data_IF_117560696687
#
_entry.id   IF_117560696687
#
_cell.length_a   1.000
_cell.length_b   1.000
_cell.length_c   1.000
_cell.angle_alpha   90.00
_cell.angle_beta   90.00
_cell.angle_gamma   90.00
#
_symmetry.space_group_name_H-M   'P 1'
#
loop_
_entity.id
_entity.type
_entity.pdbx_description
1 polymer ?
#
# COMPACT_ATOMS: atom_id res chain seq x y z
N UNK A 1 45.13 21.98 -7.08
CA UNK A 1 44.99 21.08 -5.83
C UNK A 1 43.48 20.30 -6.41
N UNK A 2 42.52 20.21 -6.96
CA UNK A 2 41.84 20.13 -8.10
C UNK A 2 42.12 17.95 -8.32
N UNK A 3 43.26 18.49 -9.05
CA UNK A 3 43.84 16.72 -9.47
C UNK A 3 43.94 15.75 -8.46
N UNK A 4 44.45 16.43 -7.61
CA UNK A 4 44.78 15.40 -5.98
C UNK A 4 43.49 14.90 -5.65
N UNK A 5 42.63 16.16 -4.89
CA UNK A 5 41.60 15.45 -4.30
C UNK A 5 40.39 14.54 -5.64
N UNK A 6 40.35 15.17 -6.56
CA UNK A 6 39.68 14.43 -7.77
C UNK A 6 39.95 12.52 -7.67
N UNK A 7 41.69 12.82 -7.58
CA UNK A 7 42.64 11.19 -7.33
C UNK A 7 41.82 10.51 -6.06
N UNK A 8 41.48 10.94 -5.36
CA UNK A 8 41.60 10.93 -3.63
C UNK A 8 40.00 10.63 -3.66
N UNK A 9 39.47 10.92 -4.30
CA UNK A 9 37.69 10.62 -4.30
C UNK A 9 37.26 9.32 -4.93
N UNK A 10 37.96 9.48 -6.26
CA UNK A 10 38.23 7.90 -6.90
C UNK A 10 38.72 6.76 -6.17
N UNK A 11 39.72 7.26 -5.43
CA UNK A 11 40.72 5.91 -4.86
C UNK A 11 39.98 5.48 -4.04
N UNK A 12 38.74 6.18 -3.84
CA UNK A 12 37.61 5.76 -2.26
C UNK A 12 36.72 4.69 -2.56
N UNK A 13 36.21 4.86 -4.07
CA UNK A 13 35.63 3.90 -4.86
C UNK A 13 35.86 3.35 -4.88
N UNK A 14 37.12 2.95 -5.26
CA UNK A 14 37.88 1.91 -6.38
C UNK A 14 37.36 0.58 -6.18
N UNK A 15 37.44 0.40 -5.19
CA UNK A 15 36.65 -1.46 -4.26
C UNK A 15 35.37 -1.05 -4.03
N UNK A 16 34.26 0.13 -4.42
CA UNK A 16 33.26 -0.05 -3.96
C UNK A 16 32.02 -0.71 -4.72
N UNK A 17 31.29 -2.00 -4.19
CA UNK A 17 30.39 -2.62 -4.69
C UNK A 17 29.05 -1.85 -5.01
N UNK A 18 28.24 -2.14 -6.20
CA UNK A 18 26.79 -1.50 -6.44
C UNK A 18 26.01 -1.62 -5.00
N UNK A 19 26.15 -3.32 -4.03
CA UNK A 19 25.29 -3.38 -3.25
C UNK A 19 25.98 -1.93 -1.71
N UNK A 20 27.13 -1.95 -2.05
CA UNK A 20 27.79 -0.69 -1.22
C UNK A 20 27.36 0.68 -1.80
N UNK A 21 27.35 0.74 -2.45
CA UNK A 21 26.87 2.17 -3.11
C UNK A 21 25.06 2.14 -2.64
N UNK A 22 24.41 1.28 -2.87
CA UNK A 22 23.11 1.01 -2.62
C UNK A 22 22.33 2.06 -0.77
N UNK A 23 23.70 0.79 -0.23
CA UNK A 23 23.88 0.97 1.11
C UNK A 23 23.99 2.71 1.50
N UNK A 24 25.25 3.07 0.84
CA UNK A 24 25.50 4.88 1.26
C UNK A 24 24.57 5.88 0.95
N UNK A 25 23.82 5.20 -0.17
CA UNK A 25 22.79 6.18 -0.78
C UNK A 25 21.94 6.19 -0.11
N UNK A 26 21.30 4.88 0.69
CA UNK A 26 20.01 4.94 1.17
C UNK A 26 20.28 5.40 3.21
N UNK A 27 21.83 5.18 3.46
CA UNK A 27 21.54 5.89 4.89
C UNK A 27 22.19 7.89 4.70
N UNK A 28 22.08 8.18 3.71
CA UNK A 28 22.48 9.12 3.58
C UNK A 28 21.65 10.34 2.75
N UNK A 29 21.08 9.42 1.57
CA UNK A 29 19.90 10.36 0.88
C UNK A 29 18.44 9.89 1.08
N UNK A 30 18.24 8.56 0.92
CA UNK A 30 16.74 7.91 1.06
C UNK A 30 16.36 7.81 2.44
N UNK A 31 17.13 8.26 3.32
CA UNK A 31 16.27 8.25 4.87
C UNK A 31 16.48 9.37 5.52
N UNK A 32 17.49 10.69 4.82
CA UNK A 32 17.58 11.69 5.36
C UNK A 32 16.42 12.59 4.66
N UNK A 33 16.02 11.90 3.23
CA UNK A 33 15.27 13.34 2.42
C UNK A 33 13.24 13.27 2.58
N UNK A 34 12.61 13.65 1.87
CA UNK A 34 11.61 14.04 2.09
C UNK A 34 10.74 13.11 1.71
N UNK A 35 11.16 12.13 1.24
CA UNK A 35 9.72 11.01 0.83
C UNK A 35 9.10 10.48 2.09
N UNK A 36 7.98 9.77 1.96
CA UNK A 36 7.17 9.49 2.85
C UNK A 36 7.91 8.24 3.33
N UNK A 37 7.23 7.76 4.51
CA UNK A 37 8.25 6.33 5.26
C UNK A 37 7.79 5.10 4.53
N UNK A 38 5.97 4.83 4.29
CA UNK A 38 6.27 3.87 2.92
C UNK A 38 6.82 3.67 1.78
N UNK A 39 7.22 4.94 1.01
CA UNK A 39 8.26 5.16 -0.10
C UNK A 39 9.73 4.52 0.13
N UNK A 40 10.51 4.96 1.66
CA UNK A 40 11.80 4.70 1.96
C UNK A 40 11.79 3.08 2.40
N UNK A 41 10.40 2.69 2.87
CA UNK A 41 10.36 1.06 3.33
C UNK A 41 10.12 0.30 1.76
N UNK A 42 9.63 0.82 1.11
CA UNK A 42 9.30 0.29 -0.95
C UNK A 42 10.44 0.15 -0.86
N UNK A 43 11.44 1.05 -0.81
CA UNK A 43 12.68 1.30 -1.48
C UNK A 43 14.32 0.24 -1.07
N UNK A 44 13.42 0.02 0.62
CA UNK A 44 14.70 -0.61 1.15
C UNK A 44 14.16 -2.47 0.81
N UNK A 45 13.35 -2.47 0.29
CA UNK A 45 12.39 -3.74 0.14
C UNK A 45 13.31 -4.09 -1.19
N UNK A 46 12.98 -3.01 -1.85
CA UNK A 46 13.64 -3.36 -3.74
C UNK A 46 15.17 -3.74 -3.35
N UNK A 47 16.14 -2.57 -2.67
CA UNK A 47 17.22 -2.73 -1.87
C UNK A 47 18.09 -3.98 -1.56
N UNK A 48 16.46 -4.32 -0.68
CA UNK A 48 17.16 -6.04 -0.30
C UNK A 48 16.99 -7.14 -1.22
N UNK A 49 16.19 -6.64 -2.28
CA UNK A 49 16.13 -7.70 -3.56
C UNK A 49 17.01 -7.34 -4.60
N UNK A 50 17.85 -6.46 -4.70
CA UNK A 50 19.22 -5.89 -5.42
C UNK A 50 20.44 -6.59 -4.99
N UNK A 51 20.03 -6.50 -3.76
CA UNK A 51 21.33 -7.44 -2.88
C UNK A 51 21.71 -8.84 -2.90
N UNK A 52 20.51 -9.18 -3.17
CA UNK A 52 20.63 -11.05 -3.84
C UNK A 52 21.11 -11.32 -5.15
N UNK A 53 21.04 -10.36 -5.85
CA UNK A 53 21.13 -10.47 -7.12
C UNK A 53 22.86 -10.32 -7.32
N UNK A 54 23.96 -11.24 -8.08
CA UNK A 54 25.62 -10.98 -8.77
C UNK A 54 26.20 -9.49 -9.07
N UNK A 55 24.84 -8.62 -9.67
CA UNK A 55 24.86 -7.06 -9.60
C UNK A 55 25.84 -6.59 -8.39
N UNK A 56 24.98 -6.63 -7.10
CA UNK A 56 25.36 -6.00 -5.77
C UNK A 56 26.62 -6.47 -5.67
N UNK A 57 27.38 -7.40 -5.98
CA UNK A 57 28.77 -7.87 -5.63
C UNK A 57 29.87 -7.12 -6.38
N UNK A 58 29.19 -7.18 -8.14
CA UNK A 58 30.41 -5.93 -8.66
C UNK A 58 30.97 -5.00 -8.63
N UNK A 59 31.95 -4.57 -8.39
CA UNK A 59 32.55 -2.92 -8.44
C UNK A 59 32.08 -2.36 -9.41
N UNK A 60 31.74 -1.19 -8.91
CA UNK A 60 30.88 0.23 -9.52
C UNK A 60 32.19 0.53 -10.58
N UNK A 61 32.81 0.89 -10.52
CA UNK A 61 33.87 0.74 -12.01
C UNK A 61 33.92 0.03 -13.02
N UNK A 62 33.33 -1.28 -12.62
CA UNK A 62 33.26 -2.27 -13.65
C UNK A 62 31.86 -2.17 -13.95
N UNK A 63 31.29 -1.92 -13.46
CA UNK A 63 29.42 -2.09 -13.96
C UNK A 63 29.34 -0.84 -15.36
N UNK A 64 28.74 -1.96 -16.47
CA UNK A 64 28.28 -1.27 -17.94
C UNK A 64 26.71 -1.14 -17.46
N UNK A 65 26.83 -0.18 -18.61
CA UNK A 65 25.16 -0.70 -19.08
C UNK A 65 24.30 -1.99 -19.60
N UNK A 66 25.34 -2.90 -20.14
CA UNK A 66 24.84 -4.14 -20.41
C UNK A 66 24.67 -5.27 -19.27
N UNK A 67 25.57 -5.04 -18.26
CA UNK A 67 25.47 -5.71 -17.12
C UNK A 67 23.65 -5.34 -16.45
N UNK A 68 23.81 -3.63 -16.59
CA UNK A 68 22.31 -3.44 -15.87
C UNK A 68 21.41 -3.84 -16.94
N UNK A 69 21.41 -3.68 -18.44
CA UNK A 69 20.40 -4.36 -18.90
C UNK A 69 20.38 -5.50 -19.00
N UNK A 70 20.68 -6.46 -18.81
CA UNK A 70 20.54 -7.94 -18.89
C UNK A 70 20.19 -8.19 -17.46
N UNK A 71 20.61 -7.44 -16.28
CA UNK A 71 19.86 -7.35 -15.05
C UNK A 71 18.14 -7.02 -15.05
N UNK A 72 17.62 -6.04 -15.84
CA UNK A 72 16.66 -5.43 -16.22
C UNK A 72 15.88 -6.44 -16.90
N UNK A 73 16.39 -7.05 -18.29
CA UNK A 73 15.88 -7.81 -19.25
C UNK A 73 15.27 -9.23 -18.23
N UNK A 74 16.33 -9.70 -16.91
CA UNK A 74 15.59 -10.76 -16.36
C UNK A 74 14.76 -10.57 -15.80
N UNK A 75 14.45 -9.54 -14.97
CA UNK A 75 13.50 -8.76 -14.13
C UNK A 75 12.22 -9.36 -14.79
N UNK A 76 12.22 -8.64 -16.53
CA UNK A 76 11.07 -8.37 -17.28
C UNK A 76 10.47 -9.53 -17.68
N UNK A 77 11.47 -10.55 -18.43
CA UNK A 77 10.97 -11.05 -19.19
C UNK A 77 11.33 -12.77 -18.41
N UNK A 78 11.90 -12.68 -17.33
CA UNK A 78 12.33 -13.86 -16.44
C UNK A 78 13.45 -14.80 -16.69
N UNK A 79 13.34 -15.99 -16.42
CA UNK A 79 14.18 -16.97 -16.36
C UNK A 79 15.13 -17.08 -15.23
N UNK A 80 16.63 -18.15 -15.33
CA UNK A 80 16.55 -18.53 -14.81
C UNK A 80 17.69 -17.60 -13.78
N UNK A 81 17.35 -17.45 -12.02
CA UNK A 81 17.69 -16.45 -11.13
C UNK A 81 19.23 -17.19 -10.84
N UNK A 82 20.07 -15.82 -10.11
CA UNK A 82 21.04 -16.37 -9.81
C UNK A 82 21.47 -17.63 -8.61
N UNK A 83 20.22 -17.78 -8.19
CA UNK A 83 19.90 -18.84 -7.02
C UNK A 83 19.48 -20.29 -7.56
N UNK A 84 19.47 -20.48 -9.29
CA UNK A 84 18.91 -21.84 -9.93
C UNK A 84 17.67 -21.89 -10.04
N UNK A 85 17.00 -20.85 -9.57
CA UNK A 85 15.25 -21.14 -9.74
C UNK A 85 14.98 -20.18 -11.16
N UNK A 86 13.79 -20.92 -11.79
CA UNK A 86 13.52 -20.30 -12.91
C UNK A 86 12.30 -19.56 -12.21
N UNK A 87 11.97 -18.22 -12.63
CA UNK A 87 11.02 -17.26 -12.33
C UNK A 87 10.53 -16.69 -13.71
N UNK A 88 9.13 -16.62 -13.67
CA UNK A 88 8.48 -15.74 -14.33
C UNK A 88 9.08 -14.13 -14.38
N UNK A 89 8.60 -13.47 -15.70
CA UNK A 89 8.96 -11.68 -15.19
C UNK A 89 7.88 -11.25 -14.37
N UNK A 90 8.39 -10.27 -13.82
CA UNK A 90 7.91 -8.79 -12.94
C UNK A 90 6.84 -8.30 -13.66
N UNK A 91 5.68 -7.56 -12.64
CA UNK A 91 5.05 -7.10 -13.26
C UNK A 91 5.48 -5.33 -13.43
N UNK A 92 5.44 -4.32 -14.46
CA UNK A 92 5.75 -3.12 -15.06
C UNK A 92 6.11 -2.23 -14.08
N UNK A 93 5.06 -2.23 -12.61
CA UNK A 93 5.29 -1.43 -11.82
C UNK A 93 6.37 -1.79 -10.68
N UNK A 94 6.51 -3.29 -10.38
CA UNK A 94 7.69 -3.56 -9.92
C UNK A 94 8.80 -2.94 -10.47
N UNK A 95 8.72 -3.80 -11.89
CA UNK A 95 10.61 -3.14 -12.47
C UNK A 95 11.16 -1.60 -12.66
N UNK A 96 9.02 -0.63 -12.26
CA UNK A 96 9.85 0.80 -12.08
C UNK A 96 10.33 1.21 -10.91
N UNK A 97 10.09 -0.07 -9.52
CA UNK A 97 10.55 0.27 -8.46
C UNK A 97 11.77 0.15 -8.54
N UNK A 98 12.82 -1.19 -8.92
CA UNK A 98 14.10 -0.90 -9.29
C UNK A 98 14.51 0.35 -10.28
N UNK A 99 13.89 0.58 -11.33
CA UNK A 99 14.55 1.06 -11.81
C UNK A 99 14.65 2.88 -11.25
N UNK A 100 13.96 3.54 -10.49
CA UNK A 100 14.20 3.74 -9.86
C UNK A 100 15.12 4.61 -8.77
N UNK A 101 15.18 2.69 -8.14
CA UNK A 101 16.25 2.76 -7.00
C UNK A 101 17.73 2.68 -7.65
N UNK A 102 17.72 2.18 -8.37
CA UNK A 102 19.04 1.70 -9.61
C UNK A 102 19.40 3.34 -10.15
N UNK A 103 18.55 3.86 -10.46
CA UNK A 103 18.32 5.58 -11.11
C UNK A 103 18.92 6.73 -10.43
N UNK A 104 18.65 6.31 -8.83
CA UNK A 104 18.99 7.74 -8.40
C UNK A 104 19.99 7.29 -7.56
N UNK A 105 20.47 5.84 -6.54
CA UNK A 105 21.95 5.88 -6.41
C UNK A 105 23.13 5.80 -7.49
N UNK A 106 22.49 5.56 -8.58
CA UNK A 106 23.49 5.71 -9.38
C UNK A 106 23.53 7.18 -10.15
N UNK A 107 22.82 8.25 -9.77
CA UNK A 107 23.29 9.76 -9.60
C UNK A 107 23.73 10.06 -8.69
N UNK A 108 23.27 9.60 -7.49
CA UNK A 108 24.11 9.95 -6.13
C UNK A 108 25.33 9.79 -6.25
N UNK A 109 25.79 8.09 -7.00
CA UNK A 109 27.28 7.80 -6.98
C UNK A 109 27.90 9.42 -7.88
N UNK A 110 27.31 9.65 -9.08
CA UNK A 110 27.94 10.89 -9.67
C UNK A 110 27.81 12.24 -9.21
N UNK A 111 27.32 12.53 -8.19
CA UNK A 111 26.92 13.60 -7.58
C UNK A 111 26.32 13.90 -6.43
N UNK A 112 26.24 13.56 -5.03
CA UNK A 112 27.64 14.44 -5.13
C UNK A 112 29.18 13.73 -4.69
N UNK A 113 28.68 12.24 -4.90
CA UNK A 113 29.20 11.60 -4.67
C UNK A 113 30.85 11.71 -5.26
N UNK A 114 30.69 11.62 -6.51
CA UNK A 114 32.19 12.04 -7.50
C UNK A 114 32.57 10.01 -7.79
N UNK A 115 31.63 9.15 -7.41
CA UNK A 115 32.71 7.56 -7.56
C UNK A 115 32.78 7.02 -8.79
N UNK A 116 31.56 7.92 -9.68
CA UNK A 116 31.55 7.70 -10.80
C UNK A 116 31.63 9.08 -12.05
N UNK A 117 31.90 9.06 -12.92
CA UNK A 117 32.01 9.69 -14.01
C UNK A 117 30.36 10.51 -14.92
N UNK A 118 30.13 8.79 -14.95
CA UNK A 118 28.77 9.18 -15.87
C UNK A 118 27.73 8.45 -15.09
N UNK A 119 26.35 8.39 -15.28
CA UNK A 119 25.49 7.03 -14.95
C UNK A 119 25.25 6.02 -15.90
N UNK A 120 25.26 4.59 -15.83
CA UNK A 120 25.30 3.92 -16.47
C UNK A 120 24.00 3.63 -17.20
N UNK A 121 22.80 3.96 -15.94
CA UNK A 121 21.40 4.22 -15.76
C UNK A 121 20.79 4.46 -17.65
N UNK A 122 21.42 5.57 -18.05
CA UNK A 122 20.78 6.81 -18.43
C UNK A 122 20.54 5.77 -20.34
N UNK A 123 21.01 4.41 -20.43
CA UNK A 123 21.10 4.14 -21.76
C UNK A 123 20.05 2.80 -21.50
N UNK A 124 19.32 2.86 -20.01
CA UNK A 124 18.79 1.12 -20.44
C UNK A 124 17.67 1.48 -20.59
N UNK A 125 17.12 0.91 -21.00
CA UNK A 125 15.85 0.96 -21.90
C UNK A 125 14.80 -0.16 -21.14
N UNK A 126 13.66 -0.05 -20.46
CA UNK A 126 13.22 -0.63 -19.67
C UNK A 126 12.28 -1.39 -20.93
N UNK A 127 12.32 -2.61 -20.93
CA UNK A 127 11.21 -3.47 -21.95
C UNK A 127 10.68 -4.30 -20.66
N UNK A 128 9.08 -4.91 -21.49
CA UNK A 128 8.02 -5.08 -20.83
C UNK A 128 7.61 -6.49 -21.53
N UNK A 129 7.11 -7.72 -20.98
CA UNK A 129 6.62 -8.72 -21.66
C UNK A 129 4.99 -7.95 -21.89
N UNK A 130 4.75 -7.74 -23.16
CA UNK A 130 3.48 -7.22 -23.73
C UNK A 130 2.40 -9.09 -23.67
N UNK A 131 1.53 -8.66 -23.21
CA UNK A 131 0.71 -9.92 -22.63
C UNK A 131 0.61 -9.93 -24.16
N UNK A 132 0.16 -11.49 -24.70
CA UNK A 132 -0.02 -11.71 -26.51
C UNK A 132 -1.44 -12.12 -26.23
N UNK A 133 -1.72 -10.14 -26.94
CA UNK A 133 -3.59 -9.91 -27.03
C UNK A 133 -4.01 -11.68 -27.82
N UNK A 134 -4.75 -12.43 -27.62
CA UNK A 134 -5.39 -13.10 -28.23
C UNK A 134 -6.53 -12.67 -28.84
N UNK A 135 -6.36 -12.13 -30.23
CA UNK A 135 -7.54 -11.37 -30.92
C UNK A 135 -8.74 -12.57 -30.97
N UNK A 136 -8.61 -13.72 -30.44
CA UNK A 136 -9.47 -14.79 -30.73
C UNK A 136 -10.13 -14.98 -29.39
N UNK A 137 -9.65 -14.75 -28.49
CA UNK A 137 -10.08 -15.58 -27.10
C UNK A 137 -11.36 -14.60 -26.95
N UNK A 138 -12.06 -14.56 -26.19
CA UNK A 138 -14.20 -14.29 -26.04
C UNK A 138 -13.49 -13.60 -24.51
N UNK A 139 -12.28 -14.10 -23.69
CA UNK A 139 -12.10 -13.54 -22.56
C UNK A 139 -11.45 -12.05 -22.33
N UNK A 140 -12.23 -11.00 -22.34
CA UNK A 140 -11.93 -9.17 -21.69
C UNK A 140 -10.88 -9.55 -21.53
N UNK A 141 -9.33 -8.84 -22.08
CA UNK A 141 -8.36 -9.12 -21.54
C UNK A 141 -7.89 -8.04 -20.97
N UNK A 142 -8.64 -7.38 -20.03
CA UNK A 142 -8.62 -6.12 -19.12
C UNK A 142 -8.57 -7.20 -17.15
N UNK A 143 -7.24 -6.96 -17.21
CA UNK A 143 -7.29 -7.58 -15.83
C UNK A 143 -8.20 -6.71 -14.95
N UNK A 144 -9.55 -6.67 -15.16
CA UNK A 144 -10.06 -5.78 -14.46
C UNK A 144 -10.79 -6.88 -13.02
N UNK A 145 -10.79 -5.72 -12.59
CA UNK A 145 -11.26 -5.90 -10.92
C UNK A 145 -12.70 -5.64 -10.71
N UNK A 146 -13.26 -6.57 -11.18
CA UNK A 146 -15.00 -6.72 -11.07
C UNK A 146 -15.37 -6.20 -10.18
N UNK A 147 -16.37 -5.21 -10.05
CA UNK A 147 -17.25 -4.91 -8.88
C UNK A 147 -17.85 -6.27 -7.98
N UNK A 148 -17.75 -6.08 -6.58
CA UNK A 148 -18.42 -7.00 -6.10
C UNK A 148 -19.92 -6.98 -6.03
N UNK A 149 -20.29 -7.92 -6.24
CA UNK A 149 -22.04 -8.06 -6.64
C UNK A 149 -22.58 -7.75 -5.02
N UNK A 150 -23.86 -7.63 -4.96
CA UNK A 150 -24.70 -7.49 -3.64
C UNK A 150 -24.66 -8.75 -3.01
N UNK A 151 -24.89 -9.92 -3.84
CA UNK A 151 -25.25 -11.20 -3.64
C UNK A 151 -23.92 -11.78 -2.84
N UNK A 152 -22.90 -11.80 -3.76
CA UNK A 152 -21.55 -12.01 -3.49
C UNK A 152 -20.94 -11.39 -2.10
N UNK A 153 -20.98 -9.89 -1.99
CA UNK A 153 -21.07 -9.70 -0.62
C UNK A 153 -21.69 -9.88 0.36
N UNK A 154 -23.22 -10.69 0.35
CA UNK A 154 -23.52 -10.75 1.41
C UNK A 154 -23.21 -12.39 1.63
N UNK A 155 -22.32 -13.23 0.77
CA UNK A 155 -21.92 -14.72 0.79
C UNK A 155 -20.44 -14.71 1.37
N UNK A 156 -19.88 -12.95 1.30
CA UNK A 156 -18.69 -12.98 1.84
C UNK A 156 -18.60 -12.45 3.58
N UNK A 157 -20.08 -11.31 3.93
CA UNK A 157 -20.49 -11.85 5.21
C UNK A 157 -20.33 -12.51 6.12
N UNK A 158 -20.81 -13.49 5.33
CA UNK A 158 -22.09 -15.02 5.63
C UNK A 158 -20.45 -15.90 6.02
N UNK A 159 -19.44 -15.80 5.16
CA UNK A 159 -18.41 -16.24 5.22
C UNK A 159 -17.66 -15.90 6.68
N UNK A 160 -17.13 -14.63 6.57
CA UNK A 160 -16.63 -13.78 7.69
C UNK A 160 -17.23 -13.94 8.87
N UNK A 161 -18.78 -14.21 9.36
CA UNK A 161 -19.18 -14.29 9.83
C UNK A 161 -18.43 -16.00 10.72
N UNK A 162 -18.56 -17.01 10.23
CA UNK A 162 -18.15 -17.97 10.44
C UNK A 162 -16.68 -18.20 10.84
N UNK A 163 -16.10 -17.30 10.52
CA UNK A 163 -14.12 -17.79 10.15
C UNK A 163 -13.90 -16.23 10.52
N UNK A 164 -13.84 -15.76 10.77
CA UNK A 164 -13.41 -14.00 10.99
C UNK A 164 -14.18 -13.19 11.33
N UNK A 165 -14.89 -13.12 12.40
CA UNK A 165 -16.07 -12.21 12.48
C UNK A 165 -15.27 -10.78 12.37
N UNK A 166 -14.70 -10.63 13.31
CA UNK A 166 -13.69 -9.02 13.87
C UNK A 166 -12.79 -8.45 11.99
N UNK A 167 -13.38 -8.80 11.03
CA UNK A 167 -12.95 -8.67 9.62
C UNK A 167 -14.09 -8.14 8.94
N UNK A 168 -15.45 -8.02 9.69
CA UNK A 168 -16.78 -7.54 8.98
C UNK A 168 -16.70 -6.21 8.94
N UNK A 169 -16.73 -5.72 10.07
CA UNK A 169 -16.83 -3.80 10.18
C UNK A 169 -15.84 -3.47 9.52
N UNK A 170 -14.31 -3.38 9.35
CA UNK A 170 -13.18 -2.72 8.17
C UNK A 170 -13.96 -2.94 7.19
N UNK A 171 -14.48 -4.48 6.81
CA UNK A 171 -15.02 -4.91 5.43
C UNK A 171 -16.22 -3.73 4.63
N UNK A 172 -16.99 -3.69 5.65
CA UNK A 172 -18.27 -2.88 5.60
C UNK A 172 -18.02 -1.35 5.29
N UNK A 173 -17.19 -1.09 6.22
CA UNK A 173 -16.88 0.38 6.28
C UNK A 173 -16.22 0.48 4.67
N UNK A 174 -15.14 -0.38 4.56
CA UNK A 174 -14.55 -0.44 2.76
C UNK A 174 -15.58 -0.08 1.82
N UNK A 175 -16.54 -1.24 2.05
CA UNK A 175 -17.86 -1.47 1.02
C UNK A 175 -18.76 -0.14 1.02
N UNK A 176 -18.65 0.31 1.97
CA UNK A 176 -20.22 1.41 1.57
C UNK A 176 -18.98 2.87 2.40
N UNK A 177 -17.95 3.44 2.10
CA UNK A 177 -17.43 4.52 2.60
C UNK A 177 -15.89 4.59 1.48
N UNK A 178 -15.76 2.82 0.77
CA UNK A 178 -14.01 3.38 0.15
C UNK A 178 -12.84 3.41 0.47
N UNK A 179 -12.70 3.47 2.03
CA UNK A 179 -12.03 3.36 2.86
C UNK A 179 -10.72 2.40 2.30
N UNK A 180 -9.52 2.97 2.24
CA UNK A 180 -8.20 1.85 2.53
C UNK A 180 -8.09 1.25 3.84
N UNK A 181 -7.55 -0.01 3.14
CA UNK A 181 -7.64 -0.98 4.21
C UNK A 181 -6.59 -0.21 5.71
N UNK A 182 -5.36 0.32 5.56
CA UNK A 182 -5.12 1.23 6.56
C UNK A 182 -5.64 3.03 6.97
N UNK A 183 -6.76 3.06 6.56
CA UNK A 183 -7.82 4.08 6.37
C UNK A 183 -9.04 3.69 7.60
N UNK A 184 -8.90 2.67 6.91
CA UNK A 184 -10.42 1.72 7.94
C UNK A 184 -10.01 1.46 9.78
N UNK A 185 -8.68 0.27 9.53
CA UNK A 185 -8.18 0.16 10.82
C UNK A 185 -7.68 1.39 11.27
N UNK A 186 -7.57 2.47 10.96
CA UNK A 186 -7.14 4.13 11.30
C UNK A 186 -8.09 4.94 11.82
N UNK A 187 -9.31 4.33 11.64
CA UNK A 187 -10.53 5.12 11.85
C UNK A 187 -10.53 4.99 13.18
N UNK A 188 -11.05 6.68 13.74
CA UNK A 188 -10.87 6.69 15.85
C UNK A 188 -12.64 6.95 15.61
N UNK A 189 -13.40 6.69 16.85
CA UNK A 189 -14.69 7.07 16.95
C UNK A 189 -14.74 8.73 16.88
N UNK A 190 -13.47 9.25 17.37
CA UNK A 190 -13.42 10.81 16.89
C UNK A 190 -14.11 11.75 15.85
N UNK A 191 -13.46 11.02 14.39
CA UNK A 191 -13.92 11.02 13.20
C UNK A 191 -14.87 10.29 12.59
N UNK A 192 -15.97 10.16 13.54
CA UNK A 192 -17.46 9.37 13.08
C UNK A 192 -18.28 10.46 13.38
N UNK A 193 -18.77 11.29 12.67
CA UNK A 193 -20.23 12.30 12.76
C UNK A 193 -21.29 11.33 12.40
N UNK A 194 -21.85 10.86 13.45
CA UNK A 194 -23.47 10.11 13.01
C UNK A 194 -24.56 11.37 12.92
N UNK A 195 -24.65 12.41 13.33
CA UNK A 195 -25.31 13.30 12.65
C UNK A 195 -25.56 13.93 11.70
N UNK A 196 -24.09 14.10 11.33
CA UNK A 196 -23.91 14.60 9.57
C UNK A 196 -23.48 13.55 9.10
N UNK A 197 -23.35 12.14 9.22
CA UNK A 197 -23.50 10.99 8.32
C UNK A 197 -22.15 11.50 7.49
N UNK A 198 -20.92 11.76 8.36
CA UNK A 198 -19.82 11.78 7.58
C UNK A 198 -18.58 11.40 8.65
N UNK A 199 -17.16 10.45 7.67
CA UNK A 199 -16.05 10.60 7.79
C UNK A 199 -15.03 11.66 7.92
N UNK A 200 -14.13 11.60 8.53
CA UNK A 200 -12.91 12.51 8.68
C UNK A 200 -11.81 11.33 8.36
N UNK A 201 -11.29 11.75 7.46
CA UNK A 201 -10.12 10.10 7.21
C UNK A 201 -8.89 11.29 7.23
N UNK A 202 -8.53 11.44 8.34
CA UNK A 202 -6.87 12.30 8.44
C UNK A 202 -5.62 11.04 8.87
N UNK A 203 -6.02 9.91 8.97
CA UNK A 203 -5.30 8.78 9.46
C UNK A 203 -4.81 7.45 8.78
N UNK A 204 -3.85 7.10 8.70
CA UNK A 204 -4.03 5.45 8.15
C UNK A 204 -2.61 4.73 9.32
N UNK A 205 -3.15 3.25 9.74
CA UNK A 205 -2.34 2.64 10.23
C UNK A 205 -1.53 1.81 8.93
N UNK A 206 -0.06 1.29 9.52
CA UNK A 206 0.33 0.55 8.98
C UNK A 206 1.18 -0.18 9.01
N UNK A 207 1.95 -1.54 9.11
CA UNK A 207 3.19 -2.26 9.59
C UNK A 207 4.27 -1.77 8.62
N UNK A 208 5.27 -1.22 9.81
CA UNK A 208 7.10 -0.92 9.37
C UNK A 208 7.62 -1.73 9.58
N UNK A 209 8.18 -3.10 8.71
CA UNK A 209 8.77 -3.81 8.30
C UNK A 209 10.24 -3.50 9.29
N UNK A 210 10.62 -2.41 9.21
CA UNK A 210 11.96 -2.16 9.64
C UNK A 210 12.40 -1.85 11.28
N UNK A 211 10.94 -1.30 11.56
CA UNK A 211 11.05 -1.08 13.06
C UNK A 211 10.07 -2.19 13.57
N UNK A 212 9.69 -3.15 12.92
CA UNK A 212 8.44 -4.29 13.14
C UNK A 212 7.62 -3.73 14.54
N UNK A 213 7.12 -2.66 13.86
CA UNK A 213 5.99 -2.12 14.46
C UNK A 213 4.73 -1.63 13.62
N UNK A 214 3.89 -1.25 14.52
CA UNK A 214 2.41 -0.44 13.47
C UNK A 214 2.58 0.84 13.89
N UNK A 215 3.02 1.68 12.69
CA UNK A 215 2.77 3.24 12.63
C UNK A 215 1.64 3.75 12.30
N UNK A 216 1.21 4.51 12.99
CA UNK A 216 -0.29 5.41 12.55
C UNK A 216 0.93 6.81 11.96
N UNK A 217 0.35 7.05 10.80
CA UNK A 217 0.81 8.22 9.81
C UNK A 217 -0.68 8.98 9.34
N UNK A 218 -0.40 9.84 8.60
CA UNK A 218 -1.01 10.35 7.59
C UNK A 218 -1.67 9.82 6.46
N UNK A 219 -2.60 10.10 6.33
CA UNK A 219 -2.99 9.18 4.52
C UNK A 219 -2.49 9.86 4.23
N UNK A 220 -2.48 8.32 2.58
CA UNK A 220 -1.64 9.12 1.31
C UNK A 220 -1.97 10.57 0.93
N UNK A 221 -0.52 11.16 0.68
CA UNK A 221 -0.82 12.50 -0.02
C UNK A 221 -0.75 13.16 1.49
N UNK A 222 -0.64 13.05 2.75
CA UNK A 222 -1.15 14.13 3.91
C UNK A 222 -2.45 14.96 3.61
N UNK A 223 -3.38 14.73 2.73
CA UNK A 223 -4.71 15.09 2.88
C UNK A 223 -5.80 14.85 3.84
N UNK A 224 -6.59 15.19 4.18
CA UNK A 224 -7.77 15.04 5.19
C UNK A 224 -9.36 15.35 3.81
N UNK A 225 -9.54 14.41 4.51
CA UNK A 225 -10.89 14.10 3.59
C UNK A 225 -11.92 14.08 4.38
N UNK A 226 -13.54 14.22 4.11
CA UNK A 226 -14.94 14.30 4.35
C UNK A 226 -15.25 12.95 3.40
N UNK A 227 -15.65 11.83 3.88
CA UNK A 227 -16.63 10.71 3.08
C UNK A 227 -18.01 11.05 3.91
N UNK A 228 -18.59 11.20 3.06
CA UNK A 228 -20.57 11.07 3.80
C UNK A 228 -20.55 9.41 3.80
N UNK A 229 -21.84 8.96 3.87
CA UNK A 229 -22.23 7.87 4.64
C UNK A 229 -23.83 7.26 4.74
N UNK A 230 -24.14 6.48 4.22
CA UNK A 230 -25.48 6.49 4.14
C UNK A 230 -26.23 5.30 5.74
N UNK A 231 -27.33 5.53 5.86
CA UNK A 231 -28.29 4.75 7.08
C UNK A 231 -27.55 3.46 7.44
N UNK A 232 -27.56 2.90 6.29
CA UNK A 232 -26.80 1.61 6.72
C UNK A 232 -25.38 1.28 7.81
N UNK A 233 -24.31 2.67 7.39
CA UNK A 233 -23.28 2.56 8.27
C UNK A 233 -23.91 3.17 9.54
N UNK A 234 -24.77 3.97 9.68
CA UNK A 234 -25.56 4.69 10.74
C UNK A 234 -25.68 3.51 11.67
N UNK A 235 -26.56 2.24 11.25
CA UNK A 235 -27.13 1.42 12.19
C UNK A 235 -25.58 0.81 12.58
N UNK A 236 -24.65 -0.23 11.54
CA UNK A 236 -23.73 -0.66 11.84
C UNK A 236 -22.57 0.03 12.56
N UNK A 237 -22.15 1.42 12.65
CA UNK A 237 -21.37 2.02 13.83
C UNK A 237 -22.39 2.44 15.14
N UNK A 238 -23.67 2.45 15.79
CA UNK A 238 -24.65 2.64 16.44
C UNK A 238 -24.60 1.13 17.08
N UNK A 239 -24.63 0.45 16.44
CA UNK A 239 -24.27 -1.13 17.25
C UNK A 239 -23.55 -1.56 17.46
N UNK A 240 -21.79 -1.51 16.12
CA UNK A 240 -20.57 -1.40 16.60
C UNK A 240 -20.34 -0.81 18.65
N UNK A 241 -20.59 0.22 18.52
CA UNK A 241 -20.39 0.93 19.76
C UNK A 241 -21.24 0.38 20.81
N UNK A 242 -22.25 -0.22 21.03
CA UNK A 242 -23.09 -0.43 21.74
C UNK A 242 -21.85 -2.06 22.17
N UNK A 243 -21.62 -2.59 20.86
CA UNK A 243 -20.96 -4.30 21.44
C UNK A 243 -19.49 -4.08 21.70
N UNK A 244 -18.64 -2.86 21.18
CA UNK A 244 -17.75 -2.34 22.23
C UNK A 244 -17.55 -2.47 23.76
N UNK A 245 -18.82 -1.48 23.71
CA UNK A 245 -19.13 -1.22 25.51
C UNK A 245 -19.29 -2.62 26.11
N UNK A 246 -20.26 -3.36 25.37
CA UNK A 246 -20.31 -4.66 26.23
C UNK A 246 -19.75 -5.77 26.40
N UNK A 247 -18.62 -5.68 25.17
CA UNK A 247 -17.26 -6.35 25.12
C UNK A 247 -16.16 -6.19 26.27
N UNK A 248 -16.25 -4.73 26.75
CA UNK A 248 -15.48 -4.03 27.59
C UNK A 248 -15.61 -4.49 28.82
N UNK A 249 -16.97 -4.67 29.23
CA UNK A 249 -17.69 -4.81 30.51
C UNK A 249 -17.58 -6.52 30.68
N UNK A 250 -17.47 -7.23 29.68
CA UNK A 250 -17.38 -8.64 29.51
C UNK A 250 -16.10 -9.13 29.86
N UNK A 251 -15.01 -8.80 28.86
CA UNK A 251 -13.44 -8.73 28.92
C UNK A 251 -12.99 -8.35 30.44
N UNK A 252 -13.60 -7.46 30.86
CA UNK A 252 -13.09 -6.53 31.91
C UNK A 252 -11.11 -6.35 32.59
N UNK A 253 -10.78 -6.57 33.27
CA UNK A 253 -9.60 -6.25 33.26
C UNK A 253 -8.77 -6.68 31.88
N UNK A 254 -9.02 -7.82 31.18
CA UNK A 254 -8.23 -8.33 30.25
C UNK A 254 -8.62 -7.95 29.05
N UNK A 255 -9.78 -6.55 28.77
CA UNK A 255 -9.78 -5.84 28.08
C UNK A 255 -8.66 -4.68 27.66
N UNK A 256 -8.16 -4.86 26.49
CA UNK A 256 -6.82 -3.88 25.98
C UNK A 256 -7.70 -2.59 25.23
N UNK A 257 -6.50 -1.39 25.94
CA UNK A 257 -6.56 0.08 25.65
C UNK A 257 -5.87 0.26 24.53
N UNK A 258 -5.94 0.87 23.88
CA UNK A 258 -5.45 1.67 22.23
C UNK A 258 -4.72 2.67 22.72
N UNK A 259 -3.34 2.83 22.52
CA UNK A 259 -2.29 4.12 22.46
C UNK A 259 -1.52 4.36 21.47
N UNK A 260 -0.88 5.14 21.58
CA UNK A 260 0.20 5.87 20.56
C UNK A 260 1.11 7.02 21.04
N UNK A 261 2.08 6.52 20.60
CA UNK A 261 3.30 7.28 21.28
C UNK A 261 3.91 8.08 20.03
N UNK A 262 4.40 9.68 20.56
CA UNK A 262 4.51 10.34 19.61
C UNK A 262 6.59 10.28 19.51
N UNK A 263 6.88 9.89 18.12
CA UNK A 263 8.18 9.66 17.71
C UNK A 263 9.23 10.26 16.88
N UNK A 264 9.79 10.84 17.57
CA UNK A 264 10.68 12.20 16.61
C UNK A 264 12.30 11.61 16.32
N UNK A 265 12.38 11.57 14.61
CA UNK A 265 13.50 11.37 14.17
C UNK A 265 14.24 11.88 13.43
N UNK A 266 15.45 12.28 13.60
CA UNK A 266 15.67 13.55 12.92
C UNK A 266 14.47 14.69 12.04
N UNK A 267 14.43 14.55 11.26
CA UNK A 267 13.32 15.56 10.21
C UNK A 267 11.50 15.01 10.02
N UNK A 268 11.47 13.59 11.17
CA UNK A 268 10.40 13.26 10.57
C UNK A 268 9.47 13.01 12.11
N UNK A 269 8.25 12.95 12.00
CA UNK A 269 7.49 12.75 13.18
C UNK A 269 6.67 11.50 12.45
N UNK A 270 6.35 10.62 13.47
CA UNK A 270 5.48 9.45 13.31
C UNK A 270 4.86 9.48 14.58
N UNK A 271 4.06 8.23 14.86
CA UNK A 271 3.22 7.55 15.90
C UNK A 271 2.98 6.36 16.04
N UNK A 272 4.02 6.04 16.72
CA UNK A 272 3.81 4.02 16.68
C UNK A 272 2.58 4.03 17.68
N UNK A 273 1.77 2.73 17.52
CA UNK A 273 0.83 1.93 17.80
C UNK A 273 1.20 1.29 19.01
N UNK A 274 0.66 0.91 20.18
CA UNK A 274 0.45 0.14 20.95
C UNK A 274 -1.07 -0.30 21.74
N UNK A 275 -0.80 -1.29 22.05
CA UNK A 275 -1.86 -2.21 22.85
C UNK A 275 -1.92 -2.58 24.29
N UNK A 276 -2.36 -2.32 24.79
CA UNK A 276 -1.56 -2.32 26.37
C UNK A 276 -3.48 -3.02 26.89
N UNK A 277 -2.81 -4.03 28.35
CA UNK A 277 -4.39 -4.49 28.72
C UNK A 277 -4.21 -3.35 30.24
N UNK A 278 -5.44 -3.85 30.65
CA UNK A 278 -5.45 -2.71 31.96
C UNK A 278 -4.84 -3.24 33.28
N UNK A 279 -4.06 -4.18 33.51
CA UNK A 279 -2.94 -4.65 34.37
C UNK A 279 -1.67 -4.43 33.83
N UNK A 280 -1.28 -3.58 32.83
CA UNK A 280 0.16 -2.99 32.37
C UNK A 280 0.16 -1.72 32.62
N UNK A 281 1.31 -0.96 32.93
CA UNK A 281 1.83 0.00 33.57
C UNK A 281 1.51 1.05 32.08
N UNK A 282 0.97 2.06 31.90
CA UNK A 282 0.65 2.96 30.89
C UNK A 282 1.74 4.12 30.96
N UNK A 283 2.95 4.29 30.01
CA UNK A 283 4.33 5.44 29.99
C UNK A 283 3.23 6.38 29.90
N UNK A 284 3.93 7.38 31.05
CA UNK A 284 3.60 9.07 30.53
C UNK A 284 3.37 9.67 29.20
N UNK A 285 4.23 9.47 28.32
CA UNK A 285 4.33 10.09 27.26
C UNK A 285 3.37 9.05 25.96
N UNK A 286 2.22 8.12 26.54
CA UNK A 286 1.38 7.52 25.86
C UNK A 286 -0.02 7.57 25.71
N UNK A 287 -0.44 7.94 24.47
CA UNK A 287 -1.95 9.08 24.49
C UNK A 287 -2.95 8.14 24.04
N UNK A 288 -4.04 7.67 24.70
CA UNK A 288 -5.01 7.35 24.35
C UNK A 288 -5.88 7.41 23.39
N UNK A 289 -6.02 6.74 22.27
CA UNK A 289 -6.65 6.04 20.90
C UNK A 289 -8.10 5.45 21.06
N UNK A 290 -9.19 6.24 20.68
CA UNK A 290 -10.54 4.96 20.64
C UNK A 290 -10.41 4.85 19.22
N UNK A 291 -10.50 3.32 18.55
CA UNK A 291 -10.52 2.88 17.40
C UNK A 291 -11.89 2.55 17.38
N UNK A 292 -12.51 2.41 16.03
CA UNK A 292 -13.39 1.96 15.36
C UNK A 292 -13.57 0.60 15.33
N UNK A 293 -12.90 -0.12 14.13
CA UNK A 293 -12.51 -1.70 14.10
C UNK A 293 -11.60 -2.00 15.21
N UNK A 294 -12.22 -2.75 16.32
CA UNK A 294 -11.92 -3.42 17.40
C UNK A 294 -12.36 -4.94 17.14
N UNK A 295 -11.51 -5.92 17.70
CA UNK A 295 -11.57 -7.28 18.29
C UNK A 295 -12.64 -6.95 19.53
N UNK A 296 -13.27 -8.25 19.71
CA UNK A 296 -13.72 -8.07 20.79
C UNK A 296 -13.03 -8.18 22.19
N UNK A 297 -11.58 -8.50 22.30
CA UNK A 297 -10.49 -8.15 23.17
C UNK A 297 -10.33 -6.87 23.53
N UNK A 298 -10.56 -5.47 22.85
CA UNK A 298 -10.55 -4.42 22.60
C UNK A 298 -8.83 -4.53 21.72
N UNK A 299 -8.55 -5.21 20.98
CA UNK A 299 -7.36 -4.69 20.29
C UNK A 299 -7.47 -4.62 18.99
N UNK A 300 -6.80 -3.77 18.44
CA UNK A 300 -7.15 -2.95 16.77
C UNK A 300 -7.12 -3.83 16.05
N UNK A 301 -8.04 -4.11 14.98
CA UNK A 301 -7.97 -5.31 14.04
C UNK A 301 -7.43 -4.44 12.84
N UNK A 302 -6.03 -5.71 12.79
CA UNK A 302 -4.86 -5.19 11.91
C UNK A 302 -4.71 -4.94 10.28
N UNK A 303 -3.96 -4.45 9.60
CA UNK A 303 -4.23 -3.99 8.30
C UNK A 303 -3.56 -5.49 7.97
N UNK A 304 -2.15 -5.91 8.54
CA UNK A 304 -1.78 -7.65 8.03
C UNK A 304 -2.74 -8.60 8.00
N UNK A 305 -3.25 -8.73 9.50
CA UNK A 305 -4.58 -9.44 9.33
C UNK A 305 -6.04 -9.68 8.43
N UNK A 306 -6.15 -8.38 8.41
CA UNK A 306 -7.26 -8.42 7.37
C UNK A 306 -6.74 -8.50 6.05
N UNK A 307 -5.13 -8.31 5.88
CA UNK A 307 -4.64 -8.85 4.33
C UNK A 307 -4.46 -10.64 4.21
N UNK A 308 -4.51 -10.81 5.56
CA UNK A 308 -4.09 -12.37 5.49
C UNK A 308 -5.59 -12.98 5.18
N UNK A 309 -7.21 -12.54 6.08
CA UNK A 309 -7.98 -12.64 5.82
C UNK A 309 -8.27 -12.84 3.97
N UNK A 310 -8.37 -11.66 3.52
CA UNK A 310 -8.57 -11.53 2.23
C UNK A 310 -7.85 -12.53 1.26
N UNK A 311 -6.78 -13.19 1.37
CA UNK A 311 -6.10 -14.15 0.62
C UNK A 311 -6.43 -15.56 1.07
N UNK A 312 -7.20 -15.72 2.38
CA UNK A 312 -8.08 -16.84 2.69
C UNK A 312 -9.26 -17.16 1.98
N UNK A 313 -10.08 -15.64 2.35
CA UNK A 313 -10.94 -15.54 0.97
C UNK A 313 -11.04 -16.10 -0.40
N UNK A 314 -10.09 -15.27 -1.09
CA UNK A 314 -9.62 -15.69 -2.52
C UNK A 314 -9.27 -17.41 -2.23
N UNK A 315 -9.13 -17.63 -1.65
CA UNK A 315 -8.25 -19.55 -1.73
C UNK A 315 -9.84 -20.59 -0.94
N UNK A 316 -10.57 -19.88 -0.90
CA UNK A 316 -11.68 -20.97 -0.04
C UNK A 316 -13.09 -20.19 -0.31
N UNK A 317 -13.72 -19.24 -0.74
CA UNK A 317 -14.41 -19.32 -1.34
C UNK A 317 -14.81 -18.66 -2.32
N UNK A 318 -14.97 -19.50 -3.51
CA UNK A 318 -15.52 -20.22 -4.75
C UNK A 318 -16.16 -18.60 -5.72
N UNK A 319 -15.44 -18.04 -5.93
CA UNK A 319 -16.18 -17.06 -6.96
C UNK A 319 -15.40 -15.48 -6.29
N UNK A 320 -14.07 -15.53 -5.72
CA UNK A 320 -13.98 -14.56 -4.94
C UNK A 320 -12.23 -15.15 -4.83
N UNK A 321 -11.47 -15.41 -6.20
CA UNK A 321 -10.47 -15.96 -6.86
C UNK A 321 -9.33 -14.33 -7.09
N UNK A 322 -8.53 -13.93 -6.20
CA UNK A 322 -7.81 -12.82 -6.37
C UNK A 322 -8.53 -11.89 -5.46
N UNK A 323 -9.29 -12.33 -4.78
CA UNK A 323 -10.21 -11.03 -3.75
C UNK A 323 -9.11 -10.62 -2.87
N UNK A 324 -9.16 -9.00 -2.67
CA UNK A 324 -7.81 -8.72 -2.03
C UNK A 324 -9.11 -7.50 -1.57
N UNK A 325 -8.45 -6.69 -0.56
CA UNK A 325 -9.34 -5.53 0.18
C UNK A 325 -9.76 -4.22 -0.30
N UNK A 326 -8.47 -4.07 -1.11
CA UNK A 326 -9.29 -2.73 -2.18
C UNK A 326 -9.85 -2.66 -3.27
N UNK A 327 -10.60 -3.98 -3.44
CA UNK A 327 -11.84 -4.33 -4.68
C UNK A 327 -13.11 -3.67 -3.61
N UNK A 328 -13.31 -3.56 -2.30
CA UNK A 328 -14.34 -2.97 -2.15
C UNK A 328 -14.43 -1.89 -2.36
N UNK A 329 -12.80 -1.04 -2.35
CA UNK A 329 -13.03 0.18 -2.83
C UNK A 329 -13.09 0.66 -3.99
N UNK A 330 -12.59 -0.61 -5.21
CA UNK A 330 -13.43 -0.27 -6.68
C UNK A 330 -15.13 -0.30 -6.59
N UNK A 331 -15.26 -1.51 -6.06
CA UNK A 331 -16.90 -2.03 -5.62
C UNK A 331 -17.74 -0.28 -5.41
N UNK A 332 -17.18 -0.08 -4.23
CA UNK A 332 -18.05 1.69 -3.92
C UNK A 332 -17.67 2.82 -5.03
N UNK A 333 -16.65 2.69 -5.83
CA UNK A 333 -16.29 3.60 -6.93
C UNK A 333 -17.31 2.81 -8.12
N UNK A 334 -17.48 2.01 -8.33
CA UNK A 334 -18.46 1.90 -9.26
C UNK A 334 -19.89 2.44 -9.18
N UNK A 335 -20.47 1.82 -7.51
CA UNK A 335 -21.76 1.56 -7.63
C UNK A 335 -22.03 3.28 -7.48
N UNK A 336 -21.03 4.06 -7.17
CA UNK A 336 -21.49 5.12 -7.11
C UNK A 336 -21.50 5.92 -8.56
N UNK A 337 -20.69 5.64 -9.14
CA UNK A 337 -20.99 5.93 -10.85
C UNK A 337 -22.15 5.84 -11.58
N UNK A 338 -22.55 3.94 -11.58
CA UNK A 338 -23.62 3.41 -11.93
C UNK A 338 -25.13 4.31 -10.98
N UNK A 339 -24.69 4.96 -9.91
CA UNK A 339 -25.85 5.77 -9.35
C UNK A 339 -25.89 7.29 -9.79
N UNK A 340 -24.96 7.15 -10.74
CA UNK A 340 -25.06 8.53 -11.08
C UNK A 340 -24.21 9.89 -10.80
N UNK A 341 -23.13 9.55 -9.60
CA UNK A 341 -22.56 10.21 -9.37
C UNK A 341 -21.04 11.47 -10.33
N UNK A 342 -21.03 12.44 -10.21
CA UNK A 342 -20.05 12.57 -11.38
C UNK A 342 -18.87 12.10 -11.19
N UNK A 343 -17.95 11.92 -11.97
CA UNK A 343 -16.56 10.98 -12.03
C UNK A 343 -15.48 12.07 -10.86
N UNK A 344 -15.62 13.74 -10.98
CA UNK A 344 -14.78 14.27 -10.49
C UNK A 344 -15.22 14.43 -8.43
N UNK A 345 -16.63 14.32 -8.50
CA UNK A 345 -17.09 14.00 -7.05
C UNK A 345 -17.16 13.19 -6.56
N UNK A 346 -16.88 11.76 -6.87
CA UNK A 346 -16.09 10.60 -6.81
C UNK A 346 -14.72 10.46 -7.01
N UNK A 347 -13.86 11.07 -7.89
CA UNK A 347 -12.72 11.10 -7.59
C UNK A 347 -12.06 12.44 -5.93
N UNK A 348 -12.73 13.33 -5.77
CA UNK A 348 -12.97 14.28 -4.39
C UNK A 348 -13.33 13.13 -2.85
N UNK A 349 -14.46 12.57 -2.99
CA UNK A 349 -14.90 11.49 -1.83
C UNK A 349 -13.19 10.34 -1.58
N UNK A 350 -13.11 9.78 -2.76
CA UNK A 350 -12.16 9.10 -2.79
C UNK A 350 -10.50 9.34 -2.35
N UNK A 351 -10.21 10.54 -2.92
CA UNK A 351 -9.00 11.17 -2.60
C UNK A 351 -7.82 10.82 -3.59
N UNK A 352 -8.64 10.22 -4.87
CA UNK A 352 -7.62 10.07 -6.08
C UNK A 352 -6.56 11.30 -6.63
N UNK A 353 -5.55 10.44 -7.16
CA UNK A 353 -4.50 11.60 -7.35
C UNK A 353 -4.85 12.06 -8.68
N UNK A 354 -5.39 11.22 -9.64
CA UNK A 354 -5.43 11.40 -10.77
C UNK A 354 -6.99 10.41 -11.61
N UNK A 355 -7.14 11.56 -11.86
CA UNK A 355 -9.13 11.08 -12.76
C UNK A 355 -8.58 10.11 -13.49
N UNK A 356 -7.81 9.69 -14.28
CA UNK A 356 -7.57 8.95 -14.93
C UNK A 356 -8.08 7.60 -13.63
N UNK A 357 -7.68 7.04 -12.93
CA UNK A 357 -7.85 5.97 -12.24
C UNK A 357 -9.39 5.96 -12.17
N UNK A 358 -10.34 7.03 -11.62
CA UNK A 358 -11.63 7.42 -11.57
C UNK A 358 -11.91 6.60 -12.68
N UNK A 359 -11.60 7.24 -13.90
CA UNK A 359 -12.23 7.28 -15.12
C UNK A 359 -12.04 5.64 -16.09
N UNK A 360 -10.83 5.12 -15.44
CA UNK A 360 -10.54 3.86 -16.14
C UNK A 360 -12.03 2.68 -15.15
N UNK A 361 -11.84 2.58 -13.69
CA UNK A 361 -13.45 2.38 -13.14
C UNK A 361 -14.76 2.53 -14.08
N UNK A 362 -14.78 3.90 -14.38
CA UNK A 362 -16.35 4.08 -15.63
C UNK A 362 -15.90 3.73 -16.52
N UNK A 363 -15.18 3.55 -17.41
CA UNK A 363 -14.85 3.22 -18.65
C UNK A 363 -15.73 1.30 -18.73
N UNK A 364 -15.11 1.02 -17.54
CA UNK A 364 -16.08 -0.71 -17.20
C UNK A 364 -16.84 -0.99 -16.78
N UNK A 365 -17.22 -0.07 -15.98
CA UNK A 365 -18.70 0.32 -15.60
C UNK A 365 -19.70 0.61 -16.28
N UNK A 366 -19.45 1.48 -17.33
CA UNK A 366 -20.55 1.95 -18.29
C UNK A 366 -21.18 1.13 -19.66
N UNK A 367 -19.91 -0.18 -19.99
CA UNK A 367 -20.80 -1.28 -20.87
C UNK A 367 -22.30 -1.27 -20.55
N UNK A 368 -22.74 -1.76 -19.59
CA UNK A 368 -24.21 -1.58 -19.61
C UNK A 368 -25.17 -0.59 -19.64
N UNK A 369 -24.39 0.33 -18.95
CA UNK A 369 -25.14 2.06 -19.10
C UNK A 369 -24.77 2.68 -20.52
N UNK A 370 -24.18 2.21 -21.02
CA UNK A 370 -24.03 2.48 -22.56
C UNK A 370 -24.57 1.72 -23.53
N UNK A 371 -25.05 0.58 -22.99
CA UNK A 371 -26.08 -0.70 -24.33
C UNK A 371 -27.35 0.38 -23.72
N UNK A 372 -27.84 0.98 -22.51
CA UNK A 372 -29.37 1.34 -22.08
C UNK A 372 -29.35 2.97 -23.24
N UNK A 373 -27.79 3.65 -23.10
CA UNK A 373 -27.87 4.81 -23.67
C UNK A 373 -28.23 4.91 -25.47
N UNK A 374 -27.49 3.65 -26.18
CA UNK A 374 -27.62 3.38 -27.21
C UNK A 374 -29.49 2.75 -27.49
N UNK A 375 -29.79 2.06 -26.55
CA UNK A 375 -31.43 1.47 -27.15
C UNK A 375 -31.96 2.47 -26.49
N UNK A 376 -32.04 4.08 -25.99
CA UNK A 376 -32.97 5.18 -25.73
C UNK A 376 -32.19 6.25 -26.82
N UNK A 377 -31.68 5.69 -27.88
CA UNK A 377 -31.11 6.73 -29.18
C UNK A 377 -31.90 6.10 -30.07
#
# INVERSE_FOLDING_TARGET
MDDYEKKKFVAKAENLTVGQLLDVWAEEELKTGTLSNGTVENYLGTIRNIKKHPLAERKLKNVTSEHLQSFFDLLSFGGVHPDGKERKGYSKDYIHSFSAVMQQSFRFAVFPKQYITFNPMQYIKLRYQTDEVDLFSDEDMDGNIQPISREDYERLLAYLQKKNPAAILPIQIAYYAGLRIGEACGLAWQDVNLEEQCLTIRRSIRYDGSKRKYIIGPTKRKKVRIVDFGDTLVEIFRNTRKEQLKNRMQYGELYHTNYYKEVKEKNRVYYEYYCLDRTEEVPADYKEISFVCLRPDGCLELPTTLGTVCRKVAKTLEGFEGFHFHQLRHTYTSNLLANGAAPKDVQELLGHSDVSTTMNVYAHSTRDAKRKSVKAS
#
